data_IF_170333098224
#
_entry.id   IF_170333098224
#
_cell.length_a   1.000
_cell.length_b   1.000
_cell.length_c   1.000
_cell.angle_alpha   90.00
_cell.angle_beta   90.00
_cell.angle_gamma   90.00
#
_symmetry.space_group_name_H-M   'P 1'
#
loop_
_entity.id
_entity.type
_entity.pdbx_description
1 polymer ?
#
# COMPACT_ATOMS: atom_id res chain seq x y z
N UNK A 1 -2.36 -6.57 12.07
CA UNK A 1 -2.81 -5.84 12.49
C UNK A 1 -1.68 -4.43 12.79
N UNK A 2 -3.11 -3.51 13.29
CA UNK A 2 -2.54 -1.90 13.60
C UNK A 2 -2.44 -1.77 14.98
N UNK A 3 -1.36 -1.32 15.46
CA UNK A 3 -0.66 -1.12 16.45
C UNK A 3 -1.39 -0.17 17.09
N UNK A 4 -2.09 -0.58 18.66
CA UNK A 4 -2.95 0.29 18.92
C UNK A 4 -3.21 1.13 19.28
N UNK A 5 -1.38 2.25 19.22
CA UNK A 5 -1.01 3.64 19.49
C UNK A 5 -1.81 4.61 18.08
N UNK A 6 -1.09 3.64 17.07
CA UNK A 6 -1.29 4.39 15.65
C UNK A 6 -2.80 4.29 15.26
N UNK A 7 -3.20 3.35 15.66
CA UNK A 7 -5.07 2.70 16.19
C UNK A 7 -5.81 3.69 16.62
N UNK A 8 -5.33 4.18 17.99
CA UNK A 8 -5.95 5.34 18.50
C UNK A 8 -6.03 6.87 17.85
N UNK A 9 -5.35 7.24 17.02
CA UNK A 9 -4.36 8.49 16.51
C UNK A 9 -5.91 8.92 15.46
N UNK A 10 -5.81 10.16 16.07
CA UNK A 10 -7.48 10.46 15.48
C UNK A 10 -7.17 10.87 13.82
N UNK A 11 -5.69 11.59 13.36
CA UNK A 11 -5.42 12.07 12.17
C UNK A 11 -4.74 10.63 10.92
N UNK A 12 -5.21 9.55 12.16
CA UNK A 12 -4.99 8.22 11.09
C UNK A 12 -5.29 8.45 9.59
N UNK A 13 -6.67 9.17 8.92
CA UNK A 13 -7.30 8.74 7.78
C UNK A 13 -6.56 10.11 6.91
N UNK A 14 -6.06 10.91 7.85
CA UNK A 14 -5.20 12.56 6.68
C UNK A 14 -3.82 11.40 6.70
N UNK A 15 -3.17 10.95 7.61
CA UNK A 15 -2.07 10.29 7.23
C UNK A 15 -1.96 9.42 6.19
N UNK A 16 -2.90 8.21 6.61
CA UNK A 16 -2.60 7.40 4.97
C UNK A 16 -3.28 7.65 3.79
N UNK A 17 -4.39 8.92 3.80
CA UNK A 17 -4.68 10.02 2.25
C UNK A 17 -2.96 10.21 2.14
N UNK A 18 -2.33 10.98 3.13
CA UNK A 18 -1.38 11.97 2.70
C UNK A 18 -0.21 10.86 1.35
N UNK A 19 0.12 9.55 2.39
CA UNK A 19 0.74 8.33 2.27
C UNK A 19 0.49 8.38 0.46
N UNK A 20 -0.78 8.26 0.11
CA UNK A 20 -1.37 8.21 -1.22
C UNK A 20 -0.61 9.11 -2.13
N UNK A 21 -1.09 10.44 -1.41
CA UNK A 21 -0.49 11.42 -2.33
C UNK A 21 1.07 11.62 -2.34
N UNK A 22 1.51 11.38 -0.89
CA UNK A 22 2.85 11.10 -1.43
C UNK A 22 3.78 10.05 -2.38
N UNK A 23 3.05 8.77 -2.28
CA UNK A 23 3.34 8.03 -3.41
C UNK A 23 3.62 8.25 -4.71
N UNK A 24 2.71 9.16 -5.23
CA UNK A 24 2.25 9.80 -6.47
C UNK A 24 3.27 10.93 -6.58
N UNK A 25 3.52 11.92 -5.41
CA UNK A 25 4.38 13.15 -5.92
C UNK A 25 6.11 12.12 -5.84
N UNK A 26 6.34 11.43 -5.09
CA UNK A 26 8.00 10.89 -4.82
C UNK A 26 7.99 10.32 -6.20
N UNK A 27 7.33 10.20 -7.33
CA UNK A 27 7.48 9.15 -8.67
C UNK A 27 7.48 10.43 -9.62
N UNK A 28 7.24 12.05 -9.11
CA UNK A 28 7.14 12.74 -10.01
C UNK A 28 5.28 13.01 -11.08
N UNK A 29 4.56 12.00 -10.06
CA UNK A 29 3.35 12.16 -11.54
C UNK A 29 2.18 13.06 -11.18
N UNK A 30 2.13 13.44 -12.26
CA UNK A 30 0.82 14.97 -12.56
C UNK A 30 -0.47 13.83 -12.70
N UNK A 31 -1.43 14.01 -11.61
CA UNK A 31 -2.74 13.95 -11.54
C UNK A 31 -3.64 14.75 -11.40
N UNK A 32 -4.87 14.62 -11.57
CA UNK A 32 -6.37 15.19 -11.14
C UNK A 32 -7.29 14.47 -10.79
N UNK A 33 -8.03 15.43 -9.82
CA UNK A 33 -9.71 15.05 -9.24
C UNK A 33 -9.15 13.90 -8.70
N UNK A 34 -7.91 13.83 -7.36
CA UNK A 34 -7.89 12.78 -6.81
C UNK A 34 -8.79 12.67 -5.59
N UNK A 35 -9.66 11.91 -5.33
CA UNK A 35 -10.23 12.03 -4.28
C UNK A 35 -10.91 9.94 -3.56
N UNK A 36 -11.26 10.04 -2.68
CA UNK A 36 -11.68 8.87 -2.10
C UNK A 36 -12.07 8.85 -0.61
N UNK A 37 -12.39 7.90 -0.09
CA UNK A 37 -12.27 7.52 1.65
C UNK A 37 -11.44 6.71 2.23
N UNK A 38 -10.63 7.11 3.15
CA UNK A 38 -10.10 6.32 4.18
C UNK A 38 -11.39 5.64 5.31
N UNK A 39 -11.59 4.70 5.97
CA UNK A 39 -12.58 4.44 6.25
C UNK A 39 -11.53 3.55 7.82
N UNK A 40 -11.51 4.03 8.89
CA UNK A 40 -11.38 3.45 10.29
C UNK A 40 -12.41 2.47 10.98
N UNK A 41 -11.98 1.37 11.23
CA UNK A 41 -13.36 0.54 11.82
C UNK A 41 -12.38 -0.27 13.09
N UNK A 42 -13.37 -0.30 14.32
CA UNK A 42 -12.47 -1.06 15.52
C UNK A 42 -13.29 -1.50 16.14
N UNK A 43 -12.99 -3.16 16.28
CA UNK A 43 -13.96 -4.15 16.89
C UNK A 43 -13.36 -4.14 18.50
N UNK A 44 -14.56 -4.28 19.52
CA UNK A 44 -14.70 -4.12 21.28
C UNK A 44 -15.66 -5.38 21.08
N UNK A 45 -14.61 -6.31 22.19
CA UNK A 45 -15.03 -8.27 22.12
C UNK A 45 -15.69 -7.89 23.27
N UNK A 46 -16.84 -9.13 23.52
CA UNK A 46 -17.65 -8.97 25.02
C UNK A 46 -17.76 -10.68 24.93
N UNK A 47 -18.30 -10.82 26.39
CA UNK A 47 -18.93 -12.17 27.04
C UNK A 47 -17.87 -13.27 26.56
N UNK A 48 -18.35 -14.11 25.83
CA UNK A 48 -17.27 -15.36 25.39
C UNK A 48 -16.17 -15.16 24.62
N UNK A 49 -16.43 -14.09 23.87
CA UNK A 49 -14.99 -13.33 22.96
C UNK A 49 -13.87 -12.29 23.67
N UNK A 50 -14.53 -12.03 25.38
CA UNK A 50 -14.11 -11.44 25.88
C UNK A 50 -12.44 -11.41 25.95
N UNK A 51 -11.46 -12.70 25.62
CA UNK A 51 -10.23 -13.03 25.86
C UNK A 51 -9.89 -12.18 24.52
N UNK A 52 -10.61 -11.84 23.62
CA UNK A 52 -9.85 -11.50 22.10
C UNK A 52 -9.45 -9.84 22.07
N UNK A 53 -8.35 -9.74 22.08
CA UNK A 53 -7.62 -8.03 21.80
C UNK A 53 -8.85 -7.31 20.73
N UNK A 54 -9.03 -5.77 21.42
CA UNK A 54 -9.84 -5.26 20.14
C UNK A 54 -8.83 -4.97 19.35
N UNK A 55 -9.50 -4.63 17.65
CA UNK A 55 -9.02 -5.06 16.62
C UNK A 55 -9.02 -3.55 15.64
N UNK A 56 -8.32 -3.44 15.14
CA UNK A 56 -8.07 -1.78 14.40
C UNK A 56 -8.12 -2.48 12.67
N UNK A 57 -8.89 -1.63 11.90
CA UNK A 57 -8.73 -1.91 10.51
C UNK A 57 -8.94 -0.66 9.93
N UNK A 58 -7.89 -0.46 8.44
CA UNK A 58 -7.99 0.59 7.98
C UNK A 58 -8.52 0.18 6.49
N UNK A 59 -9.66 0.82 5.90
CA UNK A 59 -9.94 0.64 4.41
C UNK A 59 -9.48 1.85 3.78
N UNK A 60 -8.46 1.92 2.61
CA UNK A 60 -8.35 3.40 1.77
C UNK A 60 -9.19 2.29 0.35
N UNK A 61 -9.91 3.33 -0.25
CA UNK A 61 -10.54 3.31 -1.62
C UNK A 61 -10.06 5.06 -1.87
N UNK A 62 -9.52 4.58 -3.41
CA UNK A 62 -9.32 5.83 -3.68
C UNK A 62 -9.07 6.06 -5.84
N UNK A 63 -9.37 7.06 -6.19
CA UNK A 63 -9.55 7.30 -7.87
C UNK A 63 -9.01 8.59 -8.05
N UNK A 64 -8.41 8.59 -8.94
CA UNK A 64 -7.48 9.67 -9.54
C UNK A 64 -7.50 9.22 -11.07
N UNK A 65 -7.28 10.68 -11.53
CA UNK A 65 -7.10 10.55 -13.03
C UNK A 65 -6.06 10.84 -13.37
N UNK A 66 -4.77 9.95 -14.09
CA UNK A 66 -3.25 10.50 -14.38
C UNK A 66 -3.73 11.77 -15.70
N UNK A 67 -2.68 12.29 -15.50
CA UNK A 67 -2.59 13.55 -16.55
C UNK A 67 -1.30 12.89 -17.49
N UNK A 68 -1.79 13.39 -18.79
CA UNK A 68 -0.92 13.45 -20.05
C UNK A 68 0.70 13.65 -19.97
N UNK A 69 1.15 12.47 -20.25
CA UNK A 69 2.42 12.86 -20.53
C UNK A 69 3.23 12.56 -21.57
N UNK A 70 4.56 12.35 -21.71
CA UNK A 70 5.39 12.58 -22.93
C UNK A 70 4.22 11.91 -24.56
N UNK A 71 4.50 12.90 -25.06
CA UNK A 71 3.98 12.53 -26.35
C UNK A 71 2.05 12.61 -26.09
N UNK A 72 1.22 13.50 -25.31
CA UNK A 72 -0.10 12.99 -24.24
C UNK A 72 -0.45 11.94 -24.02
N UNK A 73 0.09 10.61 -23.91
CA UNK A 73 -0.31 9.94 -23.36
C UNK A 73 -0.05 9.36 -21.70
N UNK A 74 -0.72 9.35 -21.01
CA UNK A 74 -0.34 9.21 -19.19
C UNK A 74 0.67 7.98 -19.11
N UNK A 75 1.46 7.63 -17.94
CA UNK A 75 2.32 6.68 -18.08
C UNK A 75 1.44 5.98 -16.53
N UNK A 76 0.43 5.31 -17.28
CA UNK A 76 -0.47 4.74 -16.52
C UNK A 76 0.37 3.28 -15.64
N UNK A 77 1.71 3.14 -15.88
CA UNK A 77 2.39 1.79 -15.31
C UNK A 77 3.29 2.43 -14.23
N UNK A 78 3.72 3.94 -14.05
CA UNK A 78 3.99 4.74 -13.20
C UNK A 78 2.89 4.85 -11.98
N UNK A 79 1.60 5.24 -12.40
CA UNK A 79 0.57 5.02 -11.40
C UNK A 79 0.42 3.84 -10.73
N UNK A 80 0.38 2.84 -11.43
CA UNK A 80 0.01 1.54 -10.62
C UNK A 80 1.44 1.18 -9.90
N UNK A 81 2.48 1.52 -10.41
CA UNK A 81 3.67 1.58 -9.37
C UNK A 81 3.79 2.31 -8.11
N UNK A 82 3.01 3.70 -8.24
CA UNK A 82 2.93 4.31 -6.95
C UNK A 82 1.85 3.42 -5.97
N UNK A 83 0.56 3.22 -6.65
CA UNK A 83 -0.07 2.48 -5.95
C UNK A 83 0.11 1.09 -4.86
N UNK A 84 1.18 0.73 -6.18
CA UNK A 84 1.79 -0.74 -5.50
C UNK A 84 3.00 0.10 -4.17
N UNK A 85 3.51 0.98 -4.34
CA UNK A 85 4.53 1.12 -3.14
C UNK A 85 3.91 1.73 -2.20
N UNK A 86 2.54 2.29 -2.00
CA UNK A 86 1.51 2.39 -1.07
C UNK A 86 1.19 1.64 -0.67
N UNK A 87 1.05 0.45 -1.21
CA UNK A 87 0.75 -1.04 -0.56
C UNK A 87 1.90 -1.51 0.17
N UNK A 88 2.72 -1.82 -0.02
CA UNK A 88 4.29 -2.05 0.31
C UNK A 88 4.05 -1.20 1.36
N UNK A 89 3.91 0.02 2.18
CA UNK A 89 4.29 1.04 2.85
C UNK A 89 3.39 0.84 4.14
N UNK A 90 2.21 0.25 3.05
CA UNK A 90 0.81 -0.20 4.75
C UNK A 90 1.37 -1.63 5.09
N UNK A 91 2.20 -2.01 3.95
CA UNK A 91 1.87 -3.50 4.84
C UNK A 91 3.51 -3.67 5.44
N UNK A 92 4.10 -2.12 5.87
CA UNK A 92 5.66 -2.29 6.79
C UNK A 92 6.79 -2.60 5.77
N UNK A 93 6.79 -2.89 4.61
CA UNK A 93 7.77 -2.83 3.64
C UNK A 93 8.75 -1.89 3.39
N UNK A 94 10.06 -1.91 3.75
CA UNK A 94 11.11 -1.04 3.42
C UNK A 94 10.71 -0.44 1.92
N UNK A 95 10.59 0.82 1.69
CA UNK A 95 10.95 1.63 0.10
C UNK A 95 11.64 0.54 -0.89
N UNK A 96 10.72 0.43 -2.13
CA UNK A 96 11.50 -0.39 -3.05
C UNK A 96 12.33 0.41 -4.11
N UNK A 97 14.02 0.41 -3.25
CA UNK A 97 15.23 0.94 -4.31
C UNK A 97 15.02 0.28 -5.57
N UNK A 98 15.09 0.88 -6.45
CA UNK A 98 15.20 0.79 -8.06
C UNK A 98 16.55 -0.39 -8.12
N UNK A 99 17.66 -0.49 -7.11
CA UNK A 99 18.29 -1.38 -7.21
C UNK A 99 18.57 -2.46 -6.38
N UNK A 100 17.10 -3.02 -5.35
CA UNK A 100 16.89 -4.05 -4.94
C UNK A 100 15.69 -5.30 -5.55
N UNK A 101 15.31 -4.62 -6.83
CA UNK A 101 14.87 -5.47 -7.84
C UNK A 101 15.40 -6.81 -8.54
N UNK A 102 16.65 -7.52 -7.20
CA UNK A 102 17.79 -8.42 -7.56
C UNK A 102 16.75 -9.98 -7.55
N UNK A 103 15.85 -10.07 -8.57
CA UNK A 103 15.40 -10.93 -8.66
C UNK A 103 15.85 -12.26 -7.95
N UNK A 104 15.43 -12.67 -7.03
CA UNK A 104 15.83 -14.01 -6.53
C UNK A 104 15.44 -15.25 -7.65
N UNK A 105 16.42 -15.62 -8.28
CA UNK A 105 16.02 -16.69 -9.45
C UNK A 105 15.98 -18.24 -8.29
N UNK A 106 14.62 -18.74 -8.28
CA UNK A 106 14.02 -20.09 -7.50
C UNK A 106 15.85 -20.85 -8.32
N UNK A 107 16.11 -21.79 -7.40
CA UNK A 107 17.14 -22.62 -7.62
C UNK A 107 16.28 -24.24 -8.67
N UNK A 108 16.92 -23.61 -9.70
CA UNK A 108 16.44 -24.80 -10.37
C UNK A 108 16.91 -26.14 -9.99
N UNK A 109 16.02 -26.96 -9.42
CA UNK A 109 15.59 -28.47 -9.29
C UNK A 109 16.68 -29.53 -10.35
N UNK A 110 17.92 -29.90 -9.49
CA UNK A 110 18.88 -30.68 -10.35
C UNK A 110 18.01 -31.93 -10.36
N UNK A 111 17.76 -32.47 -12.43
CA UNK A 111 17.27 -33.21 -13.02
C UNK A 111 17.88 -34.56 -12.44
N UNK A 112 16.98 -35.46 -12.46
CA UNK A 112 16.78 -37.65 -11.98
C UNK A 112 18.57 -37.36 -12.37
N UNK A 113 18.54 -38.08 -11.59
CA UNK A 113 20.28 -39.00 -11.85
C UNK A 113 20.03 -40.21 -12.21
N UNK A 114 20.16 -40.39 -13.14
CA UNK A 114 20.02 -42.11 -13.73
C UNK A 114 21.30 -42.70 -13.21
N UNK A 115 20.49 -43.99 -12.53
CA UNK A 115 21.42 -45.41 -12.45
C UNK A 115 21.99 -46.13 -13.34
#
# INVERSE_FOLDING_TARGET
ELEPEMAADPLLPEVCWSWLTGALDARGLSYGEAGGTVTRAGSHYFGALSARRPATQIEIRASWTPKEWRGGIPDTASHLMAWGDLLCQIAGLPPSDLSDAAVVTLPQRRGPQVS
#
